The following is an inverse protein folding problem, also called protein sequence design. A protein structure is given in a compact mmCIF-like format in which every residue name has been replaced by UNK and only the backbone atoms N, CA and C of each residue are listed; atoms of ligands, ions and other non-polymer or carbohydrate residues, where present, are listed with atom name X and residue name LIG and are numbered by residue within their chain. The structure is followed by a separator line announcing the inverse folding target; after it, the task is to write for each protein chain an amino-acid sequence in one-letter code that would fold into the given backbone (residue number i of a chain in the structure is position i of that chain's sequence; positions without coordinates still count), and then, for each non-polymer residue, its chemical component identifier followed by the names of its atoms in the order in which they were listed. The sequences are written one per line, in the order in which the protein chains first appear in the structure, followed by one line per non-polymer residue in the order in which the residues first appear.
data_IF_773594452378
#
_entry.id   IF_773594452378
#
_cell.length_a   1.000
_cell.length_b   1.000
_cell.length_c   1.000
_cell.angle_alpha   90.00
_cell.angle_beta   90.00
_cell.angle_gamma   90.00
#
_symmetry.space_group_name_H-M   'P 1'
#
loop_
_entity.id
_entity.type
_entity.pdbx_description
1 polymer ?
#
# COMPACT_ATOMS: atom_id res chain seq x y z
N UNK A 1 3.65 -0.01 2.28
CA UNK A 1 2.69 -0.43 2.37
C UNK A 1 2.48 -1.95 1.87
N UNK A 2 3.70 -2.76 1.64
CA UNK A 2 3.89 -3.79 1.09
C UNK A 2 2.65 -5.27 0.95
N UNK A 3 2.52 -5.25 2.44
CA UNK A 3 1.39 -6.07 2.45
C UNK A 3 -0.12 -5.80 1.85
N UNK A 4 -0.44 -4.41 1.43
CA UNK A 4 -1.42 -3.83 1.05
C UNK A 4 -1.46 -4.06 -1.01
N UNK A 5 -0.68 -4.61 -0.94
CA UNK A 5 0.00 -4.44 -2.61
C UNK A 5 -0.51 -3.43 -3.18
N UNK A 6 0.47 -2.30 -2.60
CA UNK A 6 0.74 -1.45 -2.75
C UNK A 6 2.22 -0.96 -3.51
N UNK A 7 2.47 -0.69 -5.08
CA UNK A 7 3.73 -0.22 -5.20
C UNK A 7 4.58 0.31 -4.50
N UNK A 8 5.71 0.37 -3.96
CA UNK A 8 6.72 1.06 -3.18
C UNK A 8 6.99 2.90 -3.55
N UNK A 9 7.06 3.07 -4.62
CA UNK A 9 6.76 4.36 -5.38
C UNK A 9 5.48 5.32 -4.83
N UNK A 10 4.27 4.46 -4.71
CA UNK A 10 3.45 4.99 -4.76
C UNK A 10 3.14 5.36 -3.08
N UNK A 11 3.82 3.96 -2.11
CA UNK A 11 3.21 3.98 -0.50
C UNK A 11 4.38 4.88 -0.61
N UNK A 12 5.64 5.32 -0.95
CA UNK A 12 6.40 6.92 -0.20
C UNK A 12 5.79 7.60 -0.47
N UNK A 13 5.12 8.39 -1.58
CA UNK A 13 4.48 8.85 -2.07
C UNK A 13 3.02 9.80 -1.02
N UNK A 14 2.47 8.64 -0.66
CA UNK A 14 1.30 8.48 0.09
C UNK A 14 1.41 9.13 1.52
N UNK A 15 2.55 8.13 1.87
CA UNK A 15 3.34 8.33 3.37
C UNK A 15 4.33 9.92 3.64
N UNK A 16 4.79 10.81 2.21
CA UNK A 16 5.43 11.55 2.86
C UNK A 16 6.62 11.22 2.69
N UNK A 17 7.35 10.29 2.16
CA UNK A 17 8.85 9.83 2.39
C UNK A 17 9.50 10.82 1.66
N UNK A 18 10.69 11.24 1.62
CA UNK A 18 11.33 12.22 0.89
C UNK A 18 11.73 10.88 -0.21
N UNK A 19 11.29 11.40 -1.33
CA UNK A 19 11.85 10.91 -3.19
C UNK A 19 13.14 11.12 -3.10
N UNK A 20 14.25 10.23 -3.17
CA UNK A 20 15.54 10.91 -3.43
C UNK A 20 15.79 11.30 -4.95
N UNK A 21 16.56 12.18 -5.16
CA UNK A 21 16.92 11.98 -6.33
C UNK A 21 16.40 13.24 -7.49
N UNK A 22 16.29 13.11 -8.73
CA UNK A 22 15.85 14.05 -9.61
C UNK A 22 14.12 14.33 -9.56
N UNK A 23 13.98 12.75 -9.74
CA UNK A 23 12.24 12.65 -9.21
C UNK A 23 11.60 13.51 -8.34
N UNK A 24 11.86 13.72 -7.41
CA UNK A 24 11.12 14.49 -6.35
C UNK A 24 10.64 16.09 -6.65
N UNK A 25 11.73 16.67 -7.44
CA UNK A 25 11.71 17.80 -8.11
C UNK A 25 11.25 18.14 -9.25
N UNK A 26 11.10 17.10 -9.89
CA UNK A 26 10.30 17.17 -11.60
C UNK A 26 9.11 16.43 -11.45
N UNK A 27 8.57 16.24 -10.53
CA UNK A 27 7.08 15.20 -10.24
C UNK A 27 6.12 16.14 -10.57
N UNK A 28 5.53 16.63 -11.11
CA UNK A 28 4.10 17.35 -11.33
C UNK A 28 2.99 16.95 -11.04
N UNK A 29 3.12 15.54 -11.07
CA UNK A 29 1.72 14.81 -11.12
C UNK A 29 1.42 14.14 -9.71
N UNK A 30 0.08 14.69 -9.30
CA UNK A 30 -0.44 14.87 -7.86
C UNK A 30 -0.73 13.48 -7.63
N UNK A 31 -0.49 12.21 -8.67
CA UNK A 31 -1.26 10.98 -7.71
C UNK A 31 -2.30 10.79 -7.45
N UNK A 32 -3.70 12.03 -7.14
CA UNK A 32 -4.02 11.75 -6.34
C UNK A 32 -5.42 10.60 -6.45
N UNK A 33 -5.51 9.63 -7.26
CA UNK A 33 -6.06 8.67 -7.63
C UNK A 33 -5.55 7.61 -6.97
N UNK A 34 -4.20 7.26 -7.47
CA UNK A 34 -3.45 6.45 -6.55
C UNK A 34 -3.21 6.40 -5.38
N UNK A 35 -2.84 7.93 -4.88
CA UNK A 35 -3.39 7.93 -3.61
C UNK A 35 -4.18 7.42 -2.88
N UNK A 36 -5.19 7.76 -3.50
CA UNK A 36 -6.70 7.43 -3.07
C UNK A 36 -6.34 5.64 -2.87
N UNK A 37 -6.44 4.92 -4.12
CA UNK A 37 -6.68 3.77 -3.92
C UNK A 37 -5.83 2.79 -2.65
N UNK A 38 -4.62 3.66 -2.82
CA UNK A 38 -3.20 3.16 -1.63
C UNK A 38 -3.84 2.63 -0.22
N UNK A 39 -4.83 4.41 0.14
CA UNK A 39 -5.11 4.52 1.35
C UNK A 39 -6.44 3.76 1.32
N UNK A 40 -6.95 3.22 0.60
CA UNK A 40 -8.46 2.03 0.87
C UNK A 40 -7.60 1.33 0.63
N UNK A 41 -7.28 0.31 0.13
CA UNK A 41 -6.40 -0.97 0.11
C UNK A 41 -5.26 -1.14 1.68
N UNK A 42 -5.13 0.47 2.07
CA UNK A 42 -4.53 -0.17 3.55
C UNK A 42 -5.47 -0.24 4.18
N UNK A 43 -6.80 1.01 4.55
CA UNK A 43 -7.50 0.80 5.18
C UNK A 43 -8.29 -0.63 5.59
N UNK A 44 -8.59 -1.50 4.33
CA UNK A 44 -9.08 -2.50 4.10
C UNK A 44 -8.33 -3.63 4.78
N UNK A 45 -6.85 -3.85 4.52
CA UNK A 45 -5.95 -4.37 5.30
C UNK A 45 -5.99 -4.35 7.25
N UNK A 46 -5.81 -3.05 7.62
CA UNK A 46 -6.59 -2.68 8.74
C UNK A 46 -7.33 -2.93 9.49
N UNK A 47 -8.72 -3.52 9.01
CA UNK A 47 -10.00 -3.58 8.74
C UNK A 47 -9.80 -5.58 9.13
N UNK A 48 -8.90 -6.23 8.23
CA UNK A 48 -9.02 -7.74 8.50
C UNK A 48 -7.60 -8.35 9.23
N UNK A 49 -7.04 -6.57 9.87
CA UNK A 49 -6.43 -7.25 11.02
C UNK A 49 -6.91 -6.80 12.23
N UNK A 50 -7.77 -6.26 12.20
CA UNK A 50 -8.59 -5.81 13.34
C UNK A 50 -9.50 -6.60 13.71
N UNK A 51 -10.25 -6.63 12.69
CA UNK A 51 -11.46 -7.93 12.96
C UNK A 51 -11.16 -9.48 11.25
N UNK A 52 -10.61 -9.86 12.41
CA UNK A 52 -9.52 -11.36 11.98
C UNK A 52 -11.51 -12.51 11.55
N UNK A 53 -11.56 -12.62 10.39
CA UNK A 53 -12.86 -13.43 10.23
C UNK A 53 -12.01 -14.57 10.28
N UNK A 54 -12.55 -15.35 11.57
CA UNK A 54 -12.03 -16.88 11.70
C UNK A 54 -11.85 -17.83 10.82
N UNK A 55 -11.30 -17.77 10.14
CA UNK A 55 -9.59 -19.25 10.41
C UNK A 55 -8.31 -18.83 9.44
N UNK A 56 -7.87 -19.30 9.92
CA UNK A 56 -6.16 -18.82 9.55
C UNK A 56 -6.16 -18.98 8.09
N UNK A 57 -5.96 -18.65 7.35
CA UNK A 57 -4.96 -18.69 5.47
C UNK A 57 -4.13 -20.06 5.68
N UNK A 58 -4.09 -21.00 6.41
CA UNK A 58 -3.17 -21.68 6.16
C UNK A 58 -3.63 -22.50 5.00
N UNK A 59 -2.73 -22.55 3.58
CA UNK A 59 -2.65 -22.91 2.70
C UNK A 59 -1.80 -24.17 2.46
N UNK A 60 -2.47 -25.43 2.58
CA UNK A 60 -1.48 -26.34 2.74
C UNK A 60 -0.52 -26.49 1.43
N UNK A 61 0.87 -26.83 1.67
CA UNK A 61 1.62 -26.66 0.52
C UNK A 61 1.48 -28.07 0.07
N UNK A 62 1.09 -28.16 -1.42
CA UNK A 62 1.44 -29.40 -2.38
C UNK A 62 2.18 -29.18 -3.17
N UNK A 63 2.94 -30.58 -2.63
CA UNK A 63 3.97 -30.85 -3.62
C UNK A 63 4.07 -31.35 -4.93
#
# INVERSE_FOLDING_TARGET
MSRADVRPDIAERVLGHAISGVQGVYDRHHYDRQRAAALVSLSSLIGDILEPKRAGKVVAFRR
#
